data_IF_781967186390
#
_entry.id   IF_781967186390
#
_cell.length_a   1.000
_cell.length_b   1.000
_cell.length_c   1.000
_cell.angle_alpha   90.00
_cell.angle_beta   90.00
_cell.angle_gamma   90.00
#
_symmetry.space_group_name_H-M   'P 1'
#
loop_
_entity.id
_entity.type
_entity.pdbx_description
1 polymer ?
#
# COMPACT_ATOMS: atom_id res chain seq x y z
N UNK A 1 19.76 -9.89 -10.60
CA UNK A 1 19.35 -9.38 -9.24
C UNK A 1 18.52 -10.28 -8.80
N UNK A 2 17.01 -10.78 -9.11
CA UNK A 2 16.01 -11.45 -8.56
C UNK A 2 16.26 -12.75 -8.26
N UNK A 3 17.10 -13.72 -8.28
CA UNK A 3 18.02 -14.86 -8.07
C UNK A 3 18.29 -14.66 -6.35
N UNK A 4 19.37 -13.67 -6.02
CA UNK A 4 20.06 -13.20 -5.41
C UNK A 4 19.21 -12.75 -4.19
N UNK A 5 18.36 -11.92 -4.33
CA UNK A 5 17.51 -11.11 -3.57
C UNK A 5 16.50 -12.22 -3.01
N UNK A 6 15.83 -12.97 -3.72
CA UNK A 6 15.23 -14.41 -3.23
C UNK A 6 15.72 -15.05 -2.39
N UNK A 7 17.50 -15.50 -2.44
CA UNK A 7 18.42 -16.03 -1.57
C UNK A 7 18.40 -14.86 -0.39
N UNK A 8 18.64 -13.77 -0.58
CA UNK A 8 18.64 -13.47 0.84
C UNK A 8 17.53 -13.54 1.81
N UNK A 9 16.42 -13.24 0.89
CA UNK A 9 15.16 -13.60 1.48
C UNK A 9 14.67 -14.65 2.64
N UNK A 10 15.04 -15.58 1.70
CA UNK A 10 15.25 -17.10 2.23
C UNK A 10 16.19 -16.88 3.16
N UNK A 11 16.96 -16.28 3.64
CA UNK A 11 18.05 -16.39 4.75
C UNK A 11 17.65 -15.77 5.91
N UNK A 12 17.04 -14.60 5.69
CA UNK A 12 16.21 -13.82 6.67
C UNK A 12 15.37 -15.02 7.09
N UNK A 13 14.54 -15.58 6.57
CA UNK A 13 13.17 -16.38 7.11
C UNK A 13 14.04 -18.18 7.67
N UNK A 14 15.56 -18.45 6.91
CA UNK A 14 15.69 -19.29 7.76
C UNK A 14 16.46 -19.07 9.14
N UNK A 15 17.20 -18.09 9.51
CA UNK A 15 16.89 -17.43 10.49
C UNK A 15 16.03 -17.24 11.82
N UNK A 16 14.56 -17.48 11.32
CA UNK A 16 13.56 -17.09 12.31
C UNK A 16 12.97 -15.57 12.15
N UNK A 17 13.31 -14.80 11.30
CA UNK A 17 12.88 -13.30 11.10
C UNK A 17 11.54 -14.02 9.65
N UNK A 18 10.40 -13.04 10.52
CA UNK A 18 8.75 -13.22 9.46
C UNK A 18 9.10 -12.13 8.31
N UNK A 19 9.80 -12.28 7.46
CA UNK A 19 9.39 -10.89 6.19
C UNK A 19 8.45 -10.23 6.23
N UNK A 20 7.83 -9.44 6.53
CA UNK A 20 6.26 -8.54 5.89
C UNK A 20 6.64 -8.36 4.72
N UNK A 21 7.48 -7.46 4.40
CA UNK A 21 7.98 -6.98 3.28
C UNK A 21 9.34 -6.88 2.23
N UNK A 22 9.55 -7.08 1.63
CA UNK A 22 10.43 -6.56 0.52
C UNK A 22 10.19 -6.05 -0.34
N UNK A 23 11.38 -5.17 -0.68
CA UNK A 23 12.10 -4.68 -2.32
C UNK A 23 13.58 -4.88 -2.30
N UNK A 24 14.15 -4.15 -3.59
CA UNK A 24 15.64 -4.12 -3.78
C UNK A 24 16.01 -3.06 -2.64
N UNK A 25 15.08 -2.00 -2.31
CA UNK A 25 15.96 -0.80 -1.54
C UNK A 25 15.48 -0.96 0.32
N UNK A 26 14.52 -1.43 0.64
CA UNK A 26 14.38 -2.23 2.07
C UNK A 26 13.46 -3.30 2.19
N UNK A 27 13.81 -3.94 3.00
CA UNK A 27 13.29 -5.40 3.79
C UNK A 27 12.76 -4.85 5.31
N UNK A 28 11.26 -5.43 5.27
CA UNK A 28 10.87 -5.06 6.18
C UNK A 28 10.88 -6.47 7.26
N UNK A 29 10.89 -6.56 8.55
CA UNK A 29 11.12 -8.27 9.13
C UNK A 29 10.20 -7.94 10.38
N UNK A 30 9.44 -8.65 10.99
CA UNK A 30 9.13 -8.98 12.23
C UNK A 30 9.88 -9.43 13.13
N UNK A 31 10.41 -9.40 14.01
CA UNK A 31 11.32 -9.92 14.38
C UNK A 31 11.15 -10.78 15.71
N UNK A 32 9.84 -10.52 16.04
CA UNK A 32 9.11 -11.38 17.33
C UNK A 32 9.75 -11.08 19.41
N UNK A 33 10.23 -9.97 18.86
CA UNK A 33 11.15 -9.61 20.36
C UNK A 33 10.38 -8.72 20.77
N UNK A 34 9.69 -8.58 22.17
CA UNK A 34 9.38 -7.50 22.96
C UNK A 34 10.09 -6.09 23.35
N UNK A 35 11.14 -6.04 23.47
CA UNK A 35 11.99 -5.46 23.89
C UNK A 35 13.07 -4.65 22.46
N UNK A 36 12.54 -3.29 22.19
CA UNK A 36 13.83 -2.65 20.87
C UNK A 36 15.20 -3.22 20.93
N UNK A 37 16.26 -3.37 22.28
CA UNK A 37 17.39 -3.54 22.56
C UNK A 37 17.11 -4.97 22.12
N UNK A 38 16.48 -5.77 22.08
CA UNK A 38 16.58 -7.47 21.93
C UNK A 38 16.44 -7.37 20.20
N UNK A 39 15.76 -6.63 20.01
CA UNK A 39 15.35 -6.34 18.30
C UNK A 39 16.26 -6.04 17.86
N UNK A 40 16.81 -5.06 17.98
CA UNK A 40 18.52 -4.58 17.81
C UNK A 40 19.19 -5.42 17.70
N UNK A 41 19.48 -6.33 18.71
CA UNK A 41 20.83 -7.26 19.13
C UNK A 41 20.38 -8.56 17.95
N UNK A 42 19.28 -8.58 17.67
CA UNK A 42 18.69 -10.23 16.77
C UNK A 42 18.72 -9.95 15.56
N UNK A 43 18.90 -8.20 15.10
CA UNK A 43 18.74 -7.72 13.49
C UNK A 43 20.50 -8.00 13.42
N UNK A 44 21.53 -7.85 14.15
CA UNK A 44 22.43 -7.19 14.27
C UNK A 44 23.48 -8.67 14.54
N UNK A 45 22.63 -9.70 14.42
CA UNK A 45 23.22 -10.92 14.77
C UNK A 45 22.77 -11.60 13.49
N UNK A 46 21.62 -11.84 12.37
CA UNK A 46 21.02 -11.69 11.64
C UNK A 46 21.78 -11.42 10.02
N UNK A 47 21.90 -9.56 10.32
CA UNK A 47 22.40 -9.53 9.23
C UNK A 47 24.28 -9.77 9.51
N UNK A 48 24.88 -9.58 10.38
CA UNK A 48 26.19 -10.47 10.77
C UNK A 48 26.35 -11.72 10.21
N UNK A 49 25.16 -12.56 10.02
CA UNK A 49 25.66 -14.07 9.53
C UNK A 49 24.72 -13.91 8.22
N UNK A 50 24.50 -13.37 7.34
CA UNK A 50 24.27 -12.90 6.13
C UNK A 50 25.62 -12.22 5.59
N UNK A 51 26.13 -11.05 6.04
CA UNK A 51 27.61 -10.80 5.37
C UNK A 51 28.40 -11.87 5.62
N UNK A 52 28.73 -12.89 6.76
CA UNK A 52 29.69 -13.48 6.69
C UNK A 52 29.47 -15.33 5.24
N UNK A 53 28.59 -15.45 4.41
CA UNK A 53 28.15 -15.86 3.47
C UNK A 53 28.73 -15.08 1.96
N UNK A 54 29.89 -15.45 1.41
CA UNK A 54 30.23 -14.71 0.06
C UNK A 54 29.59 -14.41 -0.63
N UNK A 55 28.57 -14.75 -1.13
CA UNK A 55 27.42 -14.92 -2.17
C UNK A 55 26.79 -13.20 -1.87
N UNK A 56 27.23 -12.69 -0.68
CA UNK A 56 26.33 -11.53 -0.21
C UNK A 56 27.65 -10.48 0.24
N UNK A 57 28.40 -10.83 -0.08
CA UNK A 57 29.93 -10.02 0.45
C UNK A 57 29.81 -8.81 -0.17
N UNK A 58 28.92 -8.45 -1.13
CA UNK A 58 29.09 -6.63 -2.16
C UNK A 58 27.97 -6.35 -1.50
N UNK A 59 26.82 -6.95 -0.49
CA UNK A 59 25.69 -6.13 0.06
C UNK A 59 25.92 -5.35 1.16
N UNK A 60 25.17 -4.17 1.65
CA UNK A 60 25.61 -3.40 2.86
C UNK A 60 23.83 -3.34 3.10
N UNK A 61 23.56 -3.78 4.78
CA UNK A 61 22.40 -3.76 5.18
C UNK A 61 22.85 -3.22 6.39
N UNK A 62 21.77 -1.63 6.38
CA UNK A 62 21.88 -0.89 7.83
C UNK A 62 20.25 -1.10 8.40
N UNK A 63 19.98 -0.99 9.44
CA UNK A 63 18.23 -0.45 9.80
C UNK A 63 18.56 0.33 9.82
N UNK A 64 17.49 1.34 9.45
CA UNK A 64 17.02 2.61 9.48
C UNK A 64 15.62 3.52 10.39
N UNK A 65 14.76 2.24 10.62
CA UNK A 65 13.37 2.33 10.85
C UNK A 65 13.06 1.18 11.99
N UNK A 66 13.04 1.61 13.37
CA UNK A 66 12.32 0.45 14.40
C UNK A 66 10.98 0.97 14.57
N UNK A 67 9.93 -0.32 14.61
CA UNK A 67 8.37 0.16 14.65
C UNK A 67 8.06 -1.26 15.96
N UNK A 68 7.67 -0.06 17.07
CA UNK A 68 7.24 -1.11 17.97
C UNK A 68 5.70 -1.89 18.05
N UNK A 69 4.63 -0.98 16.75
CA UNK A 69 3.90 -1.74 16.02
C UNK A 69 3.59 -1.09 14.68
N UNK A 70 3.24 -1.29 13.68
CA UNK A 70 3.12 -1.52 12.41
C UNK A 70 2.21 -2.13 11.74
N UNK A 71 0.97 -1.55 11.22
CA UNK A 71 -0.25 -1.78 10.85
C UNK A 71 0.60 -1.66 9.09
N UNK A 72 1.02 -2.82 8.31
CA UNK A 72 1.28 -2.35 7.00
C UNK A 72 0.28 -3.54 5.62
N UNK A 73 -0.27 -2.48 5.33
CA UNK A 73 -0.94 -3.12 4.25
C UNK A 73 -0.70 -3.31 2.58
N UNK A 74 0.64 -2.01 2.45
CA UNK A 74 1.16 -2.04 1.30
C UNK A 74 2.24 -0.74 1.16
N UNK A 75 3.28 -0.85 0.31
CA UNK A 75 4.25 0.27 0.63
C UNK A 75 3.38 1.87 0.77
N UNK A 76 2.16 2.00 -0.30
CA UNK A 76 1.60 3.54 -0.02
C UNK A 76 0.21 3.38 1.46
N UNK A 77 0.77 2.35 2.12
CA UNK A 77 -1.00 1.94 2.89
C UNK A 77 -0.28 1.78 4.27
N UNK A 78 0.02 2.04 5.21
CA UNK A 78 0.40 1.50 6.85
C UNK A 78 0.78 2.62 7.61
N UNK A 79 0.63 2.30 8.74
CA UNK A 79 1.13 2.95 10.23
C UNK A 79 1.30 2.24 11.01
N UNK A 80 2.62 3.59 12.05
CA UNK A 80 3.03 2.50 12.74
C UNK A 80 3.70 3.41 13.86
N UNK A 81 3.90 2.86 14.85
CA UNK A 81 4.56 3.97 16.34
C UNK A 81 5.80 3.51 16.15
N UNK A 82 6.98 4.61 15.87
CA UNK A 82 8.02 4.20 15.67
C UNK A 82 8.71 3.90 17.24
N UNK A 83 9.67 2.97 16.90
CA UNK A 83 10.39 2.62 18.60
C UNK A 83 11.63 3.84 18.68
N UNK A 84 12.09 3.80 19.46
CA UNK A 84 13.21 4.58 20.34
C UNK A 84 14.29 3.92 19.54
N UNK A 85 15.11 4.57 18.78
CA UNK A 85 16.50 3.85 18.20
C UNK A 85 17.00 4.50 19.45
N UNK A 86 18.59 3.76 19.75
CA UNK A 86 19.80 4.31 20.77
C UNK A 86 20.74 5.37 19.84
N UNK A 87 20.31 6.61 20.42
CA UNK A 87 20.99 7.99 20.29
C UNK A 87 22.24 8.06 19.30
N UNK A 88 22.68 6.76 18.31
CA UNK A 88 23.89 7.38 17.30
C UNK A 88 23.39 6.65 15.98
N UNK A 89 22.14 6.58 15.78
CA UNK A 89 21.54 5.72 14.73
C UNK A 89 20.53 6.64 13.79
N UNK A 90 20.24 7.78 14.44
CA UNK A 90 19.07 8.63 14.03
C UNK A 90 19.29 9.65 12.85
N UNK A 91 18.73 9.67 11.67
CA UNK A 91 19.02 10.48 10.81
C UNK A 91 17.87 11.94 11.13
N UNK A 92 18.65 12.71 11.86
CA UNK A 92 18.04 13.95 12.27
C UNK A 92 17.35 14.45 11.19
N UNK A 93 15.54 13.71 11.38
CA UNK A 93 14.55 14.42 10.63
C UNK A 93 13.42 14.81 11.56
N UNK A 94 13.09 16.61 11.67
CA UNK A 94 12.14 16.59 12.84
C UNK A 94 12.39 17.07 14.49
N UNK A 95 12.26 18.08 14.57
CA UNK A 95 12.45 18.67 15.58
C UNK A 95 11.37 18.46 16.84
N UNK A 96 11.33 17.25 17.21
CA UNK A 96 10.30 16.55 18.36
C UNK A 96 10.86 16.24 20.05
N UNK A 97 9.89 17.00 20.86
CA UNK A 97 10.34 16.91 21.88
C UNK A 97 10.28 15.15 22.49
N UNK A 98 11.61 14.86 23.53
CA UNK A 98 11.80 13.11 23.58
C UNK A 98 10.43 12.55 24.15
N UNK A 99 9.25 13.18 24.04
CA UNK A 99 8.11 12.41 24.92
C UNK A 99 6.34 12.47 24.08
N UNK A 100 6.96 12.31 22.41
CA UNK A 100 5.94 12.68 21.73
C UNK A 100 6.01 11.30 20.75
N UNK A 101 5.47 10.02 20.65
CA UNK A 101 5.73 8.77 20.22
C UNK A 101 5.28 9.37 18.77
N UNK A 102 6.19 9.10 18.12
CA UNK A 102 6.02 9.35 16.64
C UNK A 102 5.48 8.49 15.52
N UNK A 103 4.35 8.46 15.59
CA UNK A 103 3.54 8.39 14.75
C UNK A 103 3.70 8.12 13.38
N UNK A 104 4.04 7.71 12.66
CA UNK A 104 4.04 7.70 11.10
C UNK A 104 2.79 7.01 10.11
N UNK A 105 2.04 7.53 9.90
CA UNK A 105 0.62 7.07 8.97
C UNK A 105 0.93 7.75 7.43
N UNK A 106 0.67 6.61 6.67
CA UNK A 106 0.36 6.76 5.19
C UNK A 106 -0.67 6.19 4.82
N UNK A 107 -1.73 7.10 4.32
CA UNK A 107 -3.16 5.97 3.26
C UNK A 107 -3.53 6.16 2.64
N UNK A 108 -2.86 5.88 1.30
CA UNK A 108 -3.38 6.71 0.15
C UNK A 108 -4.80 6.45 -0.34
N UNK A 109 -5.20 5.15 0.20
CA UNK A 109 -6.70 4.73 0.52
C UNK A 109 -7.53 5.89 0.44
N UNK A 110 -7.06 6.72 1.14
CA UNK A 110 -8.11 8.09 2.01
C UNK A 110 -8.22 8.66 0.68
N UNK A 111 -7.33 8.63 -0.08
CA UNK A 111 -7.08 9.34 -1.44
C UNK A 111 -8.59 9.15 -2.81
N UNK A 112 -8.69 7.67 -2.00
CA UNK A 112 -9.45 7.43 -3.39
C UNK A 112 -10.77 7.74 -3.03
N UNK A 113 -11.25 8.49 -1.34
CA UNK A 113 -12.75 8.60 -1.01
C UNK A 113 -13.08 9.77 -1.12
N UNK A 114 -14.77 9.74 -1.34
CA UNK A 114 -15.17 11.10 -1.67
C UNK A 114 -14.57 12.13 -0.84
N UNK A 115 -14.31 13.62 -1.81
CA UNK A 115 -14.41 15.21 -0.73
C UNK A 115 -15.80 15.38 -0.51
N UNK A 116 -16.56 14.67 -0.28
CA UNK A 116 -17.82 15.05 0.20
C UNK A 116 -18.17 14.38 1.41
N UNK A 117 -18.46 15.53 2.50
CA UNK A 117 -19.01 15.44 3.95
C UNK A 117 -17.85 14.91 4.61
N UNK A 118 -16.83 15.57 4.05
CA UNK A 118 -15.19 15.10 4.88
C UNK A 118 -14.94 13.65 5.22
N UNK A 119 -15.22 13.31 4.13
CA UNK A 119 -15.10 10.98 4.37
C UNK A 119 -13.78 11.27 5.00
N UNK A 120 -12.78 11.52 4.02
CA UNK A 120 -11.17 11.28 4.26
C UNK A 120 -10.91 11.67 5.47
N UNK A 121 -11.27 13.18 6.02
CA UNK A 121 -11.00 13.53 7.54
C UNK A 121 -11.39 12.39 8.45
N UNK A 122 -12.93 12.31 8.59
CA UNK A 122 -13.23 11.15 9.08
C UNK A 122 -12.41 9.66 9.07
N UNK A 123 -12.63 9.36 8.31
CA UNK A 123 -10.92 7.91 7.78
C UNK A 123 -10.02 8.21 9.04
N UNK A 124 -9.02 9.64 8.31
CA UNK A 124 -7.82 9.47 9.24
C UNK A 124 -7.77 9.59 10.40
N UNK A 125 -8.92 10.51 10.93
CA UNK A 125 -9.32 10.46 12.60
C UNK A 125 -9.51 9.07 13.05
N UNK A 126 -9.87 8.27 12.50
CA UNK A 126 -10.28 7.09 13.09
C UNK A 126 -9.12 6.69 13.12
N UNK A 127 -8.17 6.30 11.85
CA UNK A 127 -7.04 5.38 12.12
C UNK A 127 -6.02 6.13 12.99
N UNK A 128 -6.03 7.35 12.95
CA UNK A 128 -5.22 8.03 14.03
C UNK A 128 -5.98 7.57 15.75
N UNK A 129 -6.73 7.87 16.09
CA UNK A 129 -7.39 7.19 17.02
C UNK A 129 -7.25 5.17 17.48
N UNK A 130 -6.76 4.98 16.70
CA UNK A 130 -6.37 3.34 16.20
C UNK A 130 -5.29 3.39 17.11
N UNK A 131 -4.51 3.77 16.38
CA UNK A 131 -3.10 3.52 16.53
C UNK A 131 -2.69 4.72 17.89
N UNK A 132 -3.45 5.48 18.33
CA UNK A 132 -3.40 5.89 19.93
C UNK A 132 -3.95 4.63 21.07
N UNK A 133 -4.95 4.15 20.48
CA UNK A 133 -5.93 3.25 21.30
C UNK A 133 -4.41 2.23 21.43
N UNK A 134 -3.90 1.41 20.29
CA UNK A 134 -2.99 0.64 20.23
C UNK A 134 -1.96 0.88 21.14
N UNK A 135 -1.38 1.87 21.02
CA UNK A 135 -0.21 2.71 21.78
C UNK A 135 -0.59 2.56 23.27
N UNK A 136 -1.79 3.27 23.89
CA UNK A 136 -1.49 3.24 25.18
C UNK A 136 -2.03 1.82 25.96
N UNK A 137 -2.87 0.70 24.98
CA UNK A 137 -2.91 -0.38 25.81
C UNK A 137 -1.71 -0.79 25.52
N UNK A 138 -0.72 -0.85 24.32
CA UNK A 138 0.41 -1.46 25.19
C UNK A 138 1.41 -1.07 25.86
N UNK A 139 1.61 0.94 26.51
CA UNK A 139 2.18 0.86 27.42
C UNK A 139 1.88 0.21 28.38
N UNK A 140 0.19 0.48 29.17
CA UNK A 140 -0.21 0.26 30.09
C UNK A 140 0.45 -1.24 30.54
N UNK A 141 0.27 -2.47 29.60
CA UNK A 141 1.11 -3.90 29.61
C UNK A 141 2.62 -3.77 29.96
N UNK A 142 3.67 -2.73 29.39
CA UNK A 142 4.85 -2.78 29.91
C UNK A 142 5.20 -2.52 31.24
N UNK A 143 4.39 -1.74 32.30
CA UNK A 143 4.63 -1.66 33.37
C UNK A 143 4.37 -2.90 33.85
N UNK A 144 3.39 -3.44 33.87
CA UNK A 144 2.55 -4.40 34.88
C UNK A 144 3.28 -6.07 34.93
N UNK A 145 4.32 -6.38 33.17
CA UNK A 145 4.75 -7.79 33.53
C UNK A 145 6.37 -8.12 33.11
N UNK A 146 6.64 -8.77 33.61
CA UNK A 146 7.62 -9.73 33.56
C UNK A 146 7.26 -11.25 33.18
N UNK A 147 6.49 -11.30 33.02
CA UNK A 147 6.17 -12.75 32.24
C UNK A 147 5.27 -13.15 31.10
N UNK A 148 5.61 -14.04 30.29
CA UNK A 148 5.04 -13.73 28.95
C UNK A 148 3.95 -14.20 28.70
N UNK A 149 3.49 -12.46 27.87
CA UNK A 149 2.36 -12.51 27.10
C UNK A 149 2.03 -12.83 26.15
N UNK A 150 0.87 -14.11 26.19
CA UNK A 150 0.40 -14.95 25.46
C UNK A 150 -0.06 -14.23 23.72
N UNK A 151 0.38 -14.97 22.73
CA UNK A 151 -0.55 -14.48 22.00
C UNK A 151 -2.22 -13.97 21.97
N UNK A 152 -2.73 -14.25 22.85
CA UNK A 152 -4.39 -14.32 23.44
C UNK A 152 -4.16 -12.73 23.68
N UNK A 153 -3.48 -12.43 24.24
CA UNK A 153 -3.17 -10.74 25.33
C UNK A 153 -3.43 -9.52 24.06
N UNK A 154 -2.61 -9.96 22.70
CA UNK A 154 -2.38 -9.02 22.42
C UNK A 154 -3.63 -8.97 21.30
N UNK A 155 -4.13 -10.18 20.90
CA UNK A 155 -5.36 -9.89 20.39
C UNK A 155 -6.55 -9.77 21.06
N UNK A 156 -6.63 -9.81 22.38
CA UNK A 156 -7.47 -8.90 23.67
C UNK A 156 -7.20 -7.57 23.26
N UNK A 157 -6.13 -6.81 23.20
CA UNK A 157 -5.89 -5.54 23.27
C UNK A 157 -6.82 -5.04 21.72
N UNK A 158 -6.19 -5.42 20.73
CA UNK A 158 -6.80 -5.20 19.76
C UNK A 158 -8.39 -5.38 19.39
N UNK A 159 -8.94 -6.01 20.36
CA UNK A 159 -10.38 -6.04 20.55
C UNK A 159 -10.68 -5.09 21.22
N UNK A 160 -10.15 -4.56 22.45
CA UNK A 160 -10.50 -3.55 23.18
C UNK A 160 -10.21 -2.13 22.42
N UNK A 161 -9.29 -1.68 21.12
CA UNK A 161 -8.95 -1.30 20.81
C UNK A 161 -10.01 -0.63 19.60
N UNK A 162 -10.57 -1.78 19.04
CA UNK A 162 -11.82 -1.61 17.97
C UNK A 162 -13.02 -1.59 18.86
N UNK A 163 -13.74 -1.77 20.24
CA UNK A 163 -14.53 -1.43 21.13
C UNK A 163 -14.67 0.25 20.93
N UNK A 164 -13.34 0.73 21.33
CA UNK A 164 -13.12 2.35 21.93
C UNK A 164 -13.96 2.86 20.73
N UNK A 165 -13.42 2.81 19.72
CA UNK A 165 -13.40 3.11 18.47
C UNK A 165 -14.76 3.42 17.58
N UNK A 166 -15.86 2.18 17.89
CA UNK A 166 -17.27 1.93 17.79
C UNK A 166 -17.67 2.98 17.69
N UNK A 167 -17.58 3.63 18.97
CA UNK A 167 -18.68 5.07 18.83
C UNK A 167 -18.14 6.05 17.95
N UNK A 168 -16.76 6.65 17.42
CA UNK A 168 -16.33 7.62 16.61
C UNK A 168 -16.79 7.33 15.45
N UNK A 169 -16.58 5.66 15.14
CA UNK A 169 -16.82 5.39 13.75
C UNK A 169 -18.39 5.60 13.48
N UNK A 170 -19.38 4.54 14.45
CA UNK A 170 -21.12 5.32 14.03
C UNK A 170 -21.34 6.60 14.41
N UNK A 171 -20.93 7.76 14.72
CA UNK A 171 -21.15 8.98 14.77
C UNK A 171 -20.62 9.42 13.36
N UNK A 172 -19.61 9.26 13.05
CA UNK A 172 -19.47 9.39 11.78
C UNK A 172 -20.32 9.16 10.38
N UNK A 173 -20.27 8.19 10.58
CA UNK A 173 -21.22 7.12 8.96
C UNK A 173 -22.84 8.01 9.88
N UNK A 174 -23.33 7.99 11.01
CA UNK A 174 -24.38 8.41 10.72
C UNK A 174 -24.43 9.88 10.66
N UNK A 175 -23.54 10.44 10.55
CA UNK A 175 -23.22 12.41 10.26
C UNK A 175 -23.60 12.29 8.59
N UNK A 176 -22.51 11.74 8.32
CA UNK A 176 -22.76 11.25 7.04
C UNK A 176 -23.80 10.79 6.50
N UNK A 177 -24.62 9.83 6.23
CA UNK A 177 -25.61 9.77 5.78
C UNK A 177 -26.72 10.54 6.23
N UNK A 178 -27.37 11.20 7.34
CA UNK A 178 -28.17 12.38 7.37
C UNK A 178 -27.67 13.25 6.61
N UNK A 179 -26.71 13.69 6.53
CA UNK A 179 -26.24 14.79 5.71
C UNK A 179 -26.39 14.87 4.03
N UNK A 180 -25.88 13.59 3.61
CA UNK A 180 -26.16 12.96 2.25
C UNK A 180 -27.56 13.26 2.14
N UNK A 181 -28.75 12.74 3.00
CA UNK A 181 -30.03 12.46 2.83
C UNK A 181 -30.79 14.09 2.34
N UNK A 182 -29.83 14.87 3.22
CA UNK A 182 -30.24 16.38 2.81
C UNK A 182 -30.20 17.20 1.66
N UNK A 183 -28.78 16.43 1.04
CA UNK A 183 -28.46 17.05 -0.36
C UNK A 183 -28.45 16.44 -1.68
N UNK A 184 -29.49 17.06 -2.15
CA UNK A 184 -30.33 16.08 -3.71
C UNK A 184 -29.20 15.86 -4.67
N UNK A 185 -27.77 16.74 -4.42
CA UNK A 185 -26.26 16.24 -5.24
C UNK A 185 -25.55 15.65 -5.35
N UNK A 186 -25.72 14.89 -4.11
CA UNK A 186 -24.56 13.71 -3.81
C UNK A 186 -24.58 12.41 -4.87
N UNK A 187 -24.02 12.07 -5.91
CA UNK A 187 -24.10 11.04 -6.53
C UNK A 187 -23.26 9.60 -5.76
N UNK A 188 -22.90 9.83 -5.07
CA UNK A 188 -21.70 8.94 -4.66
C UNK A 188 -22.44 8.70 -3.13
N UNK A 189 -21.98 7.87 -2.39
CA UNK A 189 -22.45 7.36 -0.75
C UNK A 189 -20.67 7.24 -0.02
N UNK A 190 -20.67 8.69 0.58
CA UNK A 190 -19.37 8.98 1.20
C UNK A 190 -19.20 8.11 2.63
N UNK A 191 -20.70 7.76 3.02
CA UNK A 191 -20.41 7.02 4.62
C UNK A 191 -20.69 5.22 4.26
N UNK A 192 -21.14 5.16 2.48
CA UNK A 192 -20.79 3.47 2.52
C UNK A 192 -19.33 3.27 1.89
N UNK A 193 -18.55 4.41 1.32
CA UNK A 193 -17.02 4.18 1.01
C UNK A 193 -15.93 4.43 2.03
N UNK A 194 -16.77 5.13 3.08
CA UNK A 194 -15.68 5.20 4.34
C UNK A 194 -16.16 4.48 4.81
N UNK A 195 -16.76 3.21 5.36
CA UNK A 195 -17.11 1.67 5.72
C UNK A 195 -16.56 0.94 5.37
N UNK A 196 -16.08 0.60 3.65
CA UNK A 196 -15.47 -0.22 3.10
C UNK A 196 -14.35 0.05 3.11
N UNK A 197 -13.94 1.11 3.70
CA UNK A 197 -12.51 1.48 3.57
C UNK A 197 -11.54 1.21 5.25
N UNK A 198 -12.96 1.39 6.32
CA UNK A 198 -12.24 1.52 7.75
C UNK A 198 -12.20 -0.45 7.53
N UNK A 199 -13.18 -1.04 7.37
CA UNK A 199 -13.47 -2.32 7.37
C UNK A 199 -11.95 -3.18 6.32
N UNK A 200 -11.61 -2.37 5.29
CA UNK A 200 -10.25 -3.41 4.58
C UNK A 200 -8.96 -2.59 5.62
N UNK A 201 -8.96 -1.65 5.79
CA UNK A 201 -7.85 -1.32 6.79
C UNK A 201 -7.70 -2.22 7.96
N UNK A 202 -8.43 -2.29 9.12
CA UNK A 202 -8.93 -3.11 9.92
C UNK A 202 -8.59 -4.65 9.60
N UNK A 203 -9.11 -5.23 8.47
CA UNK A 203 -8.93 -6.61 8.66
C UNK A 203 -7.82 -6.84 7.97
N UNK A 204 -7.15 -6.03 7.88
CA UNK A 204 -5.19 -6.85 7.75
C UNK A 204 -4.74 -7.43 9.03
N UNK A 205 -5.19 -7.42 9.92
CA UNK A 205 -5.33 -7.70 11.09
C UNK A 205 -6.30 -9.06 11.71
N UNK A 206 -6.16 -10.14 11.50
CA UNK A 206 -7.10 -11.88 11.84
C UNK A 206 -7.59 -11.76 12.71
N UNK A 207 -6.64 -11.24 14.04
CA UNK A 207 -6.51 -11.42 15.20
C UNK A 207 -8.16 -10.92 16.15
N UNK A 208 -8.67 -10.13 15.58
CA UNK A 208 -10.22 -9.52 15.90
C UNK A 208 -10.84 -9.76 14.52
N UNK A 209 -11.47 -10.45 14.38
CA UNK A 209 -11.88 -10.72 13.14
C UNK A 209 -13.68 -10.36 13.78
N UNK A 210 -13.86 -11.19 14.31
CA UNK A 210 -15.11 -11.30 15.17
C UNK A 210 -16.11 -9.71 15.66
N UNK A 211 -14.97 -9.04 15.89
CA UNK A 211 -15.35 -7.41 16.54
C UNK A 211 -14.96 -6.85 15.05
N UNK A 212 -14.71 -7.35 14.15
CA UNK A 212 -14.56 -6.25 12.99
C UNK A 212 -15.50 -6.32 12.15
N UNK A 213 -15.88 -7.48 11.58
CA UNK A 213 -17.17 -8.04 11.37
C UNK A 213 -18.28 -7.50 11.81
N UNK A 214 -18.13 -7.39 13.44
CA UNK A 214 -19.36 -6.72 14.19
C UNK A 214 -19.39 -5.50 13.65
N UNK A 215 -18.67 -4.49 13.90
CA UNK A 215 -18.35 -3.28 13.69
C UNK A 215 -18.59 -2.45 11.99
N UNK A 216 -18.33 -3.67 11.05
CA UNK A 216 -18.68 -3.51 9.90
C UNK A 216 -20.07 -3.55 10.00
N UNK A 217 -21.09 -4.25 10.05
CA UNK A 217 -22.46 -5.28 10.37
C UNK A 217 -23.23 -3.64 10.97
N UNK A 218 -22.80 -3.67 11.93
CA UNK A 218 -23.49 -2.10 12.46
C UNK A 218 -23.38 -1.08 11.68
N UNK A 219 -21.61 -0.86 11.17
CA UNK A 219 -22.25 0.57 10.26
C UNK A 219 -22.98 0.53 9.44
N UNK A 220 -22.95 -0.65 8.21
CA UNK A 220 -23.77 -0.93 7.04
C UNK A 220 -25.57 -1.03 7.45
N UNK A 221 -25.26 -1.46 8.99
CA UNK A 221 -27.25 -1.33 8.99
C UNK A 221 -27.35 -0.38 9.14
N UNK A 222 -26.96 0.83 9.92
CA UNK A 222 -26.88 2.17 10.18
C UNK A 222 -27.37 3.18 8.62
N UNK A 223 -27.17 2.36 7.56
CA UNK A 223 -27.44 3.56 6.38
C UNK A 223 -27.77 2.24 5.29
N UNK A 224 -28.83 1.22 6.03
CA UNK A 224 -29.88 0.57 5.12
C UNK A 224 -29.18 -0.44 3.97
N UNK A 225 -27.76 -0.57 4.40
CA UNK A 225 -27.02 -1.74 3.13
C UNK A 225 -27.25 -3.13 3.99
N UNK A 226 -27.11 -3.78 3.31
CA UNK A 226 -27.15 -5.11 3.62
C UNK A 226 -25.44 -5.73 3.65
N UNK A 227 -25.10 -6.62 3.99
CA UNK A 227 -23.86 -6.95 4.14
C UNK A 227 -23.30 -7.68 3.15
N UNK A 228 -23.93 -9.11 2.46
CA UNK A 228 -23.61 -9.24 1.40
C UNK A 228 -23.96 -8.67 -0.20
N UNK A 229 -24.46 -7.57 0.03
CA UNK A 229 -24.72 -6.77 -1.04
C UNK A 229 -23.73 -6.07 -1.72
N UNK A 230 -23.29 -6.78 -3.29
CA UNK A 230 -22.84 -6.28 -4.37
C UNK A 230 -21.80 -4.56 -3.95
N UNK A 231 -22.69 -3.92 -3.24
CA UNK A 231 -22.26 -2.21 -2.76
C UNK A 231 -21.32 -2.37 -1.72
N UNK A 232 -21.78 -3.34 -1.13
CA UNK A 232 -20.97 -3.50 0.36
C UNK A 232 -19.51 -3.79 0.09
N UNK A 233 -18.84 -4.44 -1.75
CA UNK A 233 -17.88 -5.23 -1.50
C UNK A 233 -16.77 -3.71 -1.79
N UNK A 234 -15.85 -4.25 -1.33
CA UNK A 234 -14.70 -3.10 -1.68
C UNK A 234 -13.96 -3.44 -2.65
N UNK A 235 -13.71 -2.12 -3.30
CA UNK A 235 -13.65 -1.85 -4.63
C UNK A 235 -11.93 -0.85 -4.47
N UNK A 236 -11.18 -1.46 -4.68
CA UNK A 236 -9.91 -0.06 -4.76
C UNK A 236 -9.63 0.50 -6.04
N UNK A 237 -10.31 1.83 -5.20
CA UNK A 237 -10.28 2.70 -6.68
C UNK A 237 -9.04 3.84 -6.75
N UNK A 238 -7.91 3.59 -6.29
CA UNK A 238 -6.93 4.03 -6.16
C UNK A 238 -6.06 3.45 -7.72
N UNK A 239 -5.88 4.47 -8.46
CA UNK A 239 -4.92 3.61 -9.44
C UNK A 239 -3.77 3.43 -9.07
N UNK A 240 -2.72 2.49 -9.83
CA UNK A 240 -1.38 2.62 -9.68
C UNK A 240 -0.72 2.16 -11.05
N UNK A 241 0.49 2.75 -11.08
CA UNK A 241 1.30 3.23 -11.92
C UNK A 241 2.61 2.83 -11.73
N UNK A 242 3.39 1.97 -11.37
CA UNK A 242 4.35 2.06 -11.10
C UNK A 242 6.09 2.13 -12.39
N UNK A 243 6.71 2.57 -12.49
CA UNK A 243 8.45 2.90 -12.66
C UNK A 243 9.27 2.08 -11.84
N UNK A 244 9.59 1.19 -12.53
CA UNK A 244 10.31 0.42 -12.16
C UNK A 244 12.17 1.33 -11.68
N UNK A 245 12.94 1.05 -10.95
CA UNK A 245 14.11 1.32 -11.01
C UNK A 245 14.53 2.99 -11.66
N UNK A 246 13.64 3.81 -10.83
CA UNK A 246 13.87 5.44 -11.46
C UNK A 246 14.67 5.92 -10.29
N UNK A 247 15.61 6.47 -11.50
CA UNK A 247 17.11 6.98 -10.71
C UNK A 247 17.51 8.64 -10.16
N UNK A 248 17.42 8.48 -8.84
CA UNK A 248 17.50 10.24 -8.80
C UNK A 248 18.87 10.58 -9.80
N UNK A 249 18.94 11.84 -10.53
CA UNK A 249 20.04 12.01 -11.04
C UNK A 249 20.91 12.46 -10.42
N UNK A 250 20.34 13.56 -8.75
CA UNK A 250 21.16 14.48 -7.85
C UNK A 250 21.60 13.55 -6.86
N UNK A 251 21.33 12.27 -6.56
CA UNK A 251 21.50 11.11 -5.27
C UNK A 251 21.82 10.11 -5.85
N UNK A 252 21.81 9.95 -7.05
CA UNK A 252 21.74 8.30 -7.34
C UNK A 252 20.78 7.29 -6.81
N UNK A 253 19.59 7.60 -6.22
CA UNK A 253 19.26 6.82 -5.02
C UNK A 253 18.13 6.54 -6.32
N UNK A 254 17.93 4.79 -6.27
CA UNK A 254 17.08 3.90 -7.95
C UNK A 254 15.88 3.45 -6.59
N UNK A 255 14.66 3.84 -6.94
CA UNK A 255 13.69 3.05 -6.65
C UNK A 255 12.30 2.75 -7.86
N UNK A 256 11.65 2.31 -6.91
CA UNK A 256 10.04 1.98 -7.45
C UNK A 256 9.36 3.24 -7.57
N UNK A 257 8.91 4.19 -8.39
CA UNK A 257 8.28 5.10 -7.88
C UNK A 257 6.18 4.90 -8.73
N UNK A 258 5.48 4.72 -7.95
CA UNK A 258 4.69 4.86 -8.54
C UNK A 258 3.82 5.99 -8.37
N UNK A 259 3.49 6.88 -9.91
CA UNK A 259 3.21 7.18 -10.37
C UNK A 259 1.68 7.99 -9.44
N UNK A 260 0.63 7.20 -9.64
CA UNK A 260 -0.42 7.42 -8.54
C UNK A 260 -0.62 7.33 -7.11
N UNK A 261 0.67 6.92 -6.60
CA UNK A 261 0.06 6.77 -5.07
C UNK A 261 1.24 7.41 -4.04
N UNK A 262 2.50 7.32 -4.82
CA UNK A 262 3.52 7.99 -4.46
C UNK A 262 3.67 9.28 -2.98
N UNK A 263 4.16 9.46 -2.05
CA UNK A 263 3.75 10.73 -1.15
C UNK A 263 5.05 11.92 -1.29
N UNK A 264 6.17 11.51 -2.33
CA UNK A 264 7.17 12.62 -2.25
C UNK A 264 6.64 12.89 -3.96
N UNK A 265 5.92 14.11 -3.66
CA UNK A 265 4.60 15.19 -4.50
C UNK A 265 5.40 16.18 -4.24
N UNK A 266 5.36 17.83 -4.81
CA UNK A 266 5.50 18.65 -5.03
C UNK A 266 4.67 19.46 -6.11
N UNK A 267 4.41 20.39 -6.14
CA UNK A 267 3.80 22.08 -6.67
C UNK A 267 5.33 22.43 -7.37
N UNK A 268 6.03 22.95 -8.55
CA UNK A 268 6.63 23.45 -9.41
C UNK A 268 6.47 23.98 -10.14
N UNK A 269 6.12 26.26 -10.43
CA UNK A 269 5.80 26.62 -11.48
C UNK A 269 4.55 26.06 -11.71
N UNK A 270 3.60 26.23 -10.59
CA UNK A 270 1.92 25.52 -10.81
C UNK A 270 1.61 23.95 -11.29
N UNK A 271 2.94 23.42 -11.48
CA UNK A 271 2.80 21.59 -12.16
C UNK A 271 3.29 20.75 -11.22
N UNK A 272 2.49 19.71 -10.81
CA UNK A 272 2.96 18.95 -9.76
C UNK A 272 3.87 18.33 -10.47
N UNK A 273 4.87 17.64 -9.54
CA UNK A 273 6.30 16.84 -9.43
C UNK A 273 6.37 16.26 -8.85
N UNK A 274 6.71 14.61 -9.38
CA UNK A 274 7.48 13.81 -8.48
C UNK A 274 8.81 14.20 -7.65
N UNK A 275 9.12 13.80 -6.31
CA UNK A 275 10.38 14.31 -5.85
C UNK A 275 11.35 12.59 -5.22
N UNK A 276 12.39 12.62 -5.41
CA UNK A 276 13.47 12.13 -4.81
C UNK A 276 13.03 11.91 -3.13
N UNK A 277 12.79 10.23 -2.94
CA UNK A 277 12.88 10.47 -1.62
C UNK A 277 13.95 10.57 -0.67
N UNK A 278 14.93 10.31 -1.28
CA UNK A 278 16.45 10.49 -0.12
C UNK A 278 16.51 12.07 0.14
N UNK A 279 16.84 12.32 -1.41
CA UNK A 279 17.33 14.13 -1.42
C UNK A 279 15.82 15.37 -1.53
N UNK A 280 14.79 14.72 -2.08
CA UNK A 280 13.86 15.75 -2.45
C UNK A 280 13.94 16.36 -3.62
N UNK A 281 15.14 16.06 -4.38
CA UNK A 281 15.34 16.81 -5.88
C UNK A 281 13.55 15.89 -6.58
N UNK A 282 13.84 17.52 -7.33
CA UNK A 282 12.17 16.42 -8.76
C UNK A 282 13.07 15.63 -9.38
N UNK A 283 12.32 14.87 -10.14
CA UNK A 283 12.29 14.36 -11.15
C UNK A 283 12.24 14.73 -12.54
N UNK A 284 12.63 14.62 -13.23
CA UNK A 284 12.24 15.47 -14.18
C UNK A 284 11.02 15.37 -15.17
N UNK A 285 10.12 15.75 -15.67
CA UNK A 285 9.14 15.44 -15.95
C UNK A 285 9.20 14.68 -17.32
N UNK A 286 9.64 15.29 -18.16
CA UNK A 286 9.87 14.90 -19.80
C UNK A 286 10.85 13.59 -19.62
N UNK A 287 11.63 12.98 -18.88
CA UNK A 287 12.49 12.11 -18.71
C UNK A 287 11.17 10.91 -18.24
N UNK A 288 10.43 11.15 -17.42
CA UNK A 288 9.59 10.44 -16.67
C UNK A 288 8.28 9.91 -18.06
N UNK A 289 7.92 10.99 -18.97
CA UNK A 289 7.08 11.11 -19.84
C UNK A 289 7.36 10.09 -20.85
N UNK A 290 8.92 10.26 -21.58
CA UNK A 290 9.77 9.63 -22.43
C UNK A 290 9.50 8.12 -21.94
N UNK A 291 9.83 7.68 -20.63
CA UNK A 291 9.87 6.66 -19.95
C UNK A 291 8.33 5.77 -20.39
N UNK A 292 7.37 6.51 -19.95
CA UNK A 292 5.97 6.21 -20.06
C UNK A 292 5.39 5.84 -21.53
N UNK A 293 5.78 6.95 -22.37
CA UNK A 293 5.70 6.66 -24.03
C UNK A 293 6.41 5.27 -24.36
N UNK A 294 7.58 4.72 -23.72
CA UNK A 294 8.46 3.44 -24.44
C UNK A 294 7.55 2.68 -23.83
N UNK A 295 7.25 2.48 -22.22
CA UNK A 295 6.33 1.54 -21.81
C UNK A 295 5.20 1.02 -22.64
N UNK A 296 4.32 1.95 -22.96
CA UNK A 296 3.09 2.00 -23.31
C UNK A 296 3.71 1.34 -24.94
N UNK A 297 4.10 2.22 -25.61
CA UNK A 297 4.26 1.28 -27.22
C UNK A 297 4.74 -0.42 -26.70
N UNK A 298 5.80 -0.71 -25.47
CA UNK A 298 6.16 -1.79 -25.25
C UNK A 298 4.74 -2.66 -25.11
N UNK A 299 4.07 -2.15 -24.84
CA UNK A 299 2.52 -2.73 -24.24
C UNK A 299 1.89 -3.09 -25.46
N UNK A 300 1.31 -2.38 -26.16
CA UNK A 300 0.56 -2.11 -27.64
C UNK A 300 1.27 -3.07 -28.27
N UNK A 301 2.94 -3.35 -28.44
CA UNK A 301 3.52 -4.38 -29.12
C UNK A 301 3.02 -5.71 -28.64
N UNK A 302 3.18 -5.61 -27.07
CA UNK A 302 3.03 -7.00 -26.54
C UNK A 302 1.30 -7.18 -26.99
N UNK A 303 0.41 -6.51 -26.85
CA UNK A 303 -0.94 -6.49 -27.13
C UNK A 303 -1.22 -7.35 -28.43
N UNK A 304 -0.16 -6.92 -29.38
CA UNK A 304 -0.43 -6.95 -31.08
C UNK A 304 0.15 -8.09 -31.05
N UNK A 305 1.45 -8.81 -30.78
CA UNK A 305 1.89 -9.63 -30.71
C UNK A 305 1.39 -11.30 -29.68
N UNK A 306 0.49 -10.95 -28.77
CA UNK A 306 0.29 -11.91 -27.90
C UNK A 306 -0.53 -13.27 -28.64
N UNK A 307 -0.22 -13.71 -27.62
CA UNK A 307 -0.39 -15.68 -27.87
C UNK A 307 -2.47 -15.40 -28.01
N UNK A 308 -2.72 -16.11 -28.46
CA UNK A 308 -4.16 -16.68 -28.22
C UNK A 308 -4.84 -18.18 -27.20
N UNK A 309 -5.43 -17.50 -26.27
CA UNK A 309 -5.84 -18.86 -25.60
C UNK A 309 -6.91 -19.94 -25.56
N UNK A 310 -7.04 -20.97 -25.74
CA UNK A 310 -8.69 -21.61 -25.59
C UNK A 310 -9.45 -21.55 -24.49
N UNK A 311 -10.59 -21.08 -24.84
CA UNK A 311 -11.39 -20.74 -23.57
C UNK A 311 -11.60 -22.51 -22.72
N UNK A 312 -12.05 -23.13 -23.62
CA UNK A 312 -12.02 -25.00 -22.82
C UNK A 312 -11.11 -25.42 -22.41
N UNK A 313 -9.61 -25.21 -22.92
CA UNK A 313 -8.96 -26.55 -22.90
C UNK A 313 -7.59 -25.66 -22.16
N UNK A 314 -7.66 -24.17 -22.14
CA UNK A 314 -6.45 -23.46 -21.87
C UNK A 314 -5.29 -23.18 -22.30
N UNK A 315 -5.34 -24.24 -23.52
CA UNK A 315 -4.31 -24.42 -24.43
C UNK A 315 -3.50 -23.11 -25.45
N UNK A 316 -2.42 -23.06 -25.46
CA UNK A 316 -1.90 -21.74 -26.35
C UNK A 316 -2.16 -21.99 -27.98
N UNK A 317 -2.58 -21.62 -28.57
CA UNK A 317 -2.63 -21.36 -30.35
C UNK A 317 -1.69 -21.74 -30.72
N UNK A 318 -1.02 -22.33 -31.42
CA UNK A 318 0.26 -22.78 -32.13
C UNK A 318 0.02 -22.78 -33.55
N UNK A 319 -0.92 -23.14 -33.90
CA UNK A 319 -1.16 -22.36 -35.70
C UNK A 319 -2.02 -20.96 -35.57
N UNK A 320 -1.13 -20.56 -36.76
CA UNK A 320 -1.60 -19.16 -37.35
C UNK A 320 -3.18 -19.09 -38.12
N UNK A 321 -3.65 -19.98 -38.76
CA UNK A 321 -4.43 -20.40 -39.52
C UNK A 321 -5.67 -21.39 -38.70
N UNK A 322 -5.14 -21.69 -37.48
CA UNK A 322 -6.25 -22.73 -37.22
C UNK A 322 -7.56 -21.91 -36.24
N UNK A 323 -8.69 -21.85 -37.03
CA UNK A 323 -9.88 -20.99 -36.16
C UNK A 323 -10.21 -21.29 -35.28
N UNK A 324 -10.23 -22.45 -35.15
CA UNK A 324 -10.77 -23.46 -33.40
C UNK A 324 -9.25 -24.41 -33.08
N UNK A 325 -9.79 -24.81 -31.64
CA UNK A 325 -8.79 -25.48 -31.07
C UNK A 325 -8.55 -26.88 -31.55
N UNK A 326 -8.34 -27.61 -31.34
CA UNK A 326 -8.27 -29.41 -31.41
C UNK A 326 -9.49 -29.69 -30.59
N UNK A 327 -9.43 -29.15 -29.12
CA UNK A 327 -11.08 -29.33 -28.40
C UNK A 327 -12.42 -29.00 -29.03
N UNK A 328 -12.17 -28.09 -30.21
CA UNK A 328 -13.10 -27.61 -30.67
C UNK A 328 -13.58 -26.78 -29.93
N UNK A 329 -13.02 -25.77 -29.19
CA UNK A 329 -12.85 -24.16 -28.12
C UNK A 329 -12.44 -23.26 -29.34
N UNK A 330 -13.04 -22.29 -28.79
CA UNK A 330 -12.55 -20.84 -29.57
C UNK A 330 -11.57 -20.66 -28.46
N UNK A 331 -10.72 -19.52 -29.28
CA UNK A 331 -9.15 -18.56 -29.16
C UNK A 331 -10.17 -17.22 -28.64
N UNK A 332 -9.71 -16.71 -27.65
CA UNK A 332 -9.50 -15.71 -27.15
C UNK A 332 -8.33 -15.17 -26.96
N UNK A 333 -7.98 -13.44 -26.45
CA UNK A 333 -6.46 -12.84 -26.43
C UNK A 333 -6.21 -13.19 -24.79
N UNK A 334 -4.91 -13.23 -25.11
CA UNK A 334 -4.19 -13.38 -23.48
C UNK A 334 -4.32 -12.88 -22.78
N UNK A 335 -4.01 -11.26 -23.27
CA UNK A 335 -3.74 -9.99 -22.79
C UNK A 335 -5.34 -9.41 -23.09
N UNK A 336 -5.95 -9.88 -22.02
CA UNK A 336 -7.62 -8.81 -22.29
C UNK A 336 -7.52 -7.34 -22.71
N UNK A 337 -9.07 -6.99 -23.66
CA UNK A 337 -8.67 -5.94 -24.22
C UNK A 337 -8.80 -4.54 -23.15
N UNK A 338 -9.94 -5.40 -21.76
CA UNK A 338 -10.07 -4.36 -20.42
C UNK A 338 -8.54 -4.06 -20.12
N UNK A 339 -7.79 -4.71 -19.47
CA UNK A 339 -6.44 -4.66 -19.16
C UNK A 339 -5.86 -3.29 -20.26
N UNK A 340 -5.56 -3.50 -21.58
CA UNK A 340 -4.89 -2.52 -22.10
C UNK A 340 -5.40 -0.92 -22.59
N UNK A 341 -7.34 -1.36 -22.02
CA UNK A 341 -8.08 -0.23 -21.97
C UNK A 341 -7.75 0.58 -20.36
N UNK A 342 -7.65 -0.42 -19.12
CA UNK A 342 -6.99 0.89 -17.96
C UNK A 342 -5.71 1.22 -18.22
N UNK A 343 -4.62 0.74 -18.55
CA UNK A 343 -3.56 0.89 -18.63
C UNK A 343 -4.07 2.54 -19.54
N UNK A 344 -4.09 2.74 -20.53
CA UNK A 344 -4.76 3.77 -21.66
C UNK A 344 -5.42 4.50 -20.48
N UNK A 345 -6.30 4.47 -19.92
CA UNK A 345 -6.70 5.63 -19.11
C UNK A 345 -6.31 6.29 -18.12
N UNK A 346 -5.19 5.51 -16.87
CA UNK A 346 -4.31 5.42 -16.23
C UNK A 346 -3.55 6.67 -16.78
N UNK A 347 -2.91 5.99 -17.89
CA UNK A 347 -1.59 6.96 -18.91
C UNK A 347 -2.36 8.63 -19.29
N UNK A 348 -3.56 8.27 -19.81
CA UNK A 348 -4.35 9.50 -19.93
C UNK A 348 -4.38 10.49 -18.69
N UNK A 349 -5.16 9.91 -17.70
CA UNK A 349 -5.01 10.47 -16.34
C UNK A 349 -4.16 11.13 -15.40
N UNK A 350 -2.28 10.69 -15.46
CA UNK A 350 -1.05 10.67 -15.34
C UNK A 350 -1.26 12.03 -16.74
N UNK A 351 -0.72 12.05 -17.83
CA UNK A 351 -0.80 12.91 -18.94
C UNK A 351 -1.33 14.39 -18.55
N UNK A 352 -2.65 14.18 -18.10
CA UNK A 352 -3.62 15.36 -17.89
C UNK A 352 -3.02 16.29 -16.45
N UNK A 353 -2.81 15.35 -15.56
CA UNK A 353 -2.81 15.71 -14.02
C UNK A 353 -0.92 16.32 -14.36
N UNK A 354 -0.04 15.67 -15.05
CA UNK A 354 1.33 16.34 -14.88
C UNK A 354 1.59 17.04 -16.40
N UNK A 355 0.57 17.81 -17.07
CA UNK A 355 0.68 18.32 -18.18
C UNK A 355 2.18 18.03 -18.86
N UNK A 356 1.22 16.47 -19.49
CA UNK A 356 2.36 15.28 -20.36
C UNK A 356 1.98 15.40 -21.73
N UNK A 357 2.03 16.35 -22.79
CA UNK A 357 1.62 16.52 -24.05
C UNK A 357 1.82 15.67 -24.99
N UNK A 358 3.09 15.10 -24.85
CA UNK A 358 3.43 14.13 -25.70
C UNK A 358 3.11 12.60 -25.42
N UNK A 359 2.73 12.65 -24.31
CA UNK A 359 2.08 11.07 -23.79
C UNK A 359 0.62 11.21 -23.65
N UNK A 360 -0.20 12.74 -23.88
CA UNK A 360 -1.58 12.23 -24.74
C UNK A 360 -1.69 12.07 -25.78
N UNK A 361 -0.87 13.13 -26.45
CA UNK A 361 -1.40 12.74 -27.83
C UNK A 361 -0.77 11.11 -28.10
N UNK A 362 -0.03 10.60 -27.66
CA UNK A 362 0.71 9.60 -28.18
C UNK A 362 -0.85 8.25 -27.76
N UNK A 363 -1.09 8.55 -26.43
CA UNK A 363 -2.41 7.45 -25.98
C UNK A 363 -3.72 7.78 -26.76
N UNK A 364 -3.74 8.79 -27.05
CA UNK A 364 -4.99 9.70 -27.85
C UNK A 364 -4.89 9.07 -29.56
N UNK A 365 -3.87 8.82 -29.91
CA UNK A 365 -3.74 8.63 -31.40
C UNK A 365 -4.15 6.99 -31.79
N UNK A 366 -4.36 6.23 -30.19
CA UNK A 366 -4.60 4.89 -30.38
C UNK A 366 -6.35 4.18 -29.90
N UNK A 367 -6.98 4.22 -31.15
CA UNK A 367 -8.62 3.64 -31.53
C UNK A 367 -8.24 2.33 -31.02
N UNK A 368 -8.24 1.63 -30.01
CA UNK A 368 -8.98 0.35 -29.84
C UNK A 368 -10.40 -0.37 -29.55
#
# INVERSE_FOLDING_TARGET
MKKIFLQLIAEFQRLGADVVFADFNKVIICTGKRCITDAIGYVDFVVQSIRNKEIFHSIELSYQHCWDFLLWMDAANFSGVRGNLPSGFAESTVLGTEDEQDLDMNWNISEGLPDDLDCKEHFETLMLKYMEALATINKEHHEVSITSVNVTEMALNISKAIKSLSYVAFAAVQKMHKLRLKKDNITSNPALEYIKAVHKVLSIDNRAEEEIESLNHNMLRLIGVGDFSDRAVWKNNCDSFVLKEVICKACYHCRDLDLCRDKHRAMKDDSPVWLCSNCLGSYPTEIIELKLIDIFQRKIMSYSLQDLICIKCKEIRRENLAKFCSCAGEFQNLISRNELHNCIRILKQIAVGYNMELLLETVDKIII
#
